data_IF_915904453043
#
_entry.id   IF_915904453043
#
_cell.length_a   1.000
_cell.length_b   1.000
_cell.length_c   1.000
_cell.angle_alpha   90.00
_cell.angle_beta   90.00
_cell.angle_gamma   90.00
#
_symmetry.space_group_name_H-M   'P 1'
#
loop_
_entity.id
_entity.type
_entity.pdbx_description
1 polymer ?
#
# COMPACT_ATOMS: atom_id res chain seq x y z
N UNK A 1 4.01 -17.07 -21.67
CA UNK A 1 5.03 -16.47 -20.66
C UNK A 1 5.93 -15.67 -21.03
N UNK A 2 6.59 -14.52 -20.78
CA UNK A 2 7.08 -13.67 -20.66
C UNK A 2 8.38 -13.87 -21.44
N UNK A 3 8.82 -13.36 -23.12
CA UNK A 3 9.91 -13.78 -23.22
C UNK A 3 10.77 -12.42 -23.70
N UNK A 4 11.19 -12.19 -21.96
CA UNK A 4 12.04 -10.99 -22.19
C UNK A 4 11.33 -9.64 -21.94
N UNK A 5 10.43 -9.36 -22.78
CA UNK A 5 9.70 -8.38 -22.40
C UNK A 5 9.01 -7.70 -21.25
N UNK A 6 9.03 -8.84 -20.09
CA UNK A 6 8.23 -8.71 -19.00
C UNK A 6 9.60 -9.54 -18.08
N UNK A 7 10.81 -9.79 -18.27
CA UNK A 7 11.42 -10.62 -17.25
C UNK A 7 12.10 -9.11 -16.29
N UNK A 8 12.65 -8.23 -16.82
CA UNK A 8 12.85 -7.04 -15.33
C UNK A 8 11.77 -6.62 -14.77
N UNK A 9 10.67 -6.88 -15.24
CA UNK A 9 9.18 -6.21 -13.98
C UNK A 9 9.12 -7.97 -13.39
N UNK A 10 9.53 -9.15 -13.96
CA UNK A 10 9.85 -10.19 -13.28
C UNK A 10 10.65 -10.32 -12.07
N UNK A 11 11.75 -10.07 -12.88
CA UNK A 11 13.18 -9.94 -12.00
C UNK A 11 12.81 -9.16 -10.49
N UNK A 12 12.24 -7.83 -11.02
CA UNK A 12 11.99 -6.72 -9.64
C UNK A 12 10.89 -7.27 -8.43
N UNK A 13 9.88 -8.01 -9.12
CA UNK A 13 9.01 -8.34 -8.04
C UNK A 13 9.61 -9.45 -7.45
N UNK A 14 10.32 -10.84 -7.79
CA UNK A 14 11.12 -11.35 -7.02
C UNK A 14 11.76 -10.94 -5.92
N UNK A 15 12.53 -10.22 -6.93
CA UNK A 15 13.64 -9.05 -5.56
C UNK A 15 13.10 -8.44 -4.36
N UNK A 16 11.85 -8.64 -4.98
CA UNK A 16 10.68 -7.37 -3.69
C UNK A 16 10.15 -8.67 -2.95
N UNK A 17 9.83 -9.77 -4.03
CA UNK A 17 9.41 -10.53 -2.72
C UNK A 17 10.16 -11.00 -1.98
N UNK A 18 11.55 -11.16 -1.87
CA UNK A 18 12.73 -11.82 -1.25
C UNK A 18 13.17 -11.08 -0.13
N UNK A 19 13.25 -9.73 -0.74
CA UNK A 19 13.43 -8.65 0.15
C UNK A 19 12.55 -8.29 1.21
N UNK A 20 11.07 -8.20 1.66
CA UNK A 20 10.38 -7.70 1.98
C UNK A 20 9.98 -9.28 2.39
N UNK A 21 9.55 -10.79 2.21
CA UNK A 21 8.86 -11.56 3.15
C UNK A 21 7.54 -11.60 2.31
N UNK A 22 7.52 -10.56 1.44
CA UNK A 22 5.71 -11.14 1.11
C UNK A 22 6.13 -12.25 -0.25
N UNK A 23 5.50 -12.80 -0.49
CA UNK A 23 4.74 -14.40 -1.18
C UNK A 23 4.76 -13.80 -2.36
N UNK A 24 4.01 -12.85 -2.66
CA UNK A 24 3.22 -12.06 -3.59
C UNK A 24 3.42 -10.70 -3.82
N UNK A 25 4.30 -10.26 -4.92
CA UNK A 25 4.16 -8.53 -5.27
C UNK A 25 3.80 -8.72 -6.83
N UNK A 26 3.02 -7.37 -6.83
CA UNK A 26 2.65 -7.03 -7.79
C UNK A 26 2.87 -5.74 -8.48
N UNK A 27 3.26 -5.21 -9.40
CA UNK A 27 3.74 -4.10 -9.65
C UNK A 27 3.00 -3.10 -10.53
N UNK A 28 2.70 -2.04 -10.39
CA UNK A 28 1.36 -1.22 -11.10
C UNK A 28 2.31 0.48 -11.33
N UNK A 29 1.86 0.74 -12.05
CA UNK A 29 2.37 2.17 -12.71
C UNK A 29 2.20 3.57 -11.33
N UNK A 30 1.59 3.30 -10.46
CA UNK A 30 2.08 4.32 -9.30
C UNK A 30 1.51 3.89 -7.59
N UNK A 31 1.72 4.35 -7.00
CA UNK A 31 0.93 3.78 -5.67
C UNK A 31 -0.79 4.22 -5.64
N UNK A 32 -0.99 5.01 -5.97
CA UNK A 32 -2.26 5.23 -6.33
C UNK A 32 -3.15 4.29 -6.79
N UNK A 33 -2.72 3.95 -7.57
CA UNK A 33 -3.44 2.68 -8.28
C UNK A 33 -3.28 1.53 -7.62
N UNK A 34 -1.87 1.04 -6.99
CA UNK A 34 -2.08 0.15 -5.81
C UNK A 34 -3.09 -0.08 -4.75
N UNK A 35 -3.19 1.22 -4.33
CA UNK A 35 -3.89 1.31 -3.45
C UNK A 35 -5.71 1.15 -4.05
N UNK A 36 -5.61 1.90 -5.00
CA UNK A 36 -7.45 1.40 -5.83
C UNK A 36 -7.17 0.20 -5.31
N UNK A 37 -6.48 -0.88 -6.35
CA UNK A 37 -6.74 -1.72 -6.70
C UNK A 37 -6.56 -3.06 -5.52
N UNK A 38 -5.80 -2.35 -4.04
CA UNK A 38 -6.30 -3.27 -2.61
C UNK A 38 -7.28 -3.06 -2.29
N UNK A 39 -7.81 -1.80 -2.04
CA UNK A 39 -9.07 -1.55 -1.62
C UNK A 39 -10.51 -1.95 -2.45
N UNK A 40 -10.19 -1.88 -3.97
CA UNK A 40 -11.11 -2.41 -4.60
C UNK A 40 -11.24 -4.10 -4.47
N UNK A 41 -10.44 -4.56 -4.13
CA UNK A 41 -10.18 -6.39 -3.93
C UNK A 41 -10.78 -6.47 -2.75
N UNK A 42 -10.23 -5.86 -1.46
CA UNK A 42 -10.78 -5.90 -0.31
C UNK A 42 -12.27 -5.42 -0.09
N UNK A 43 -12.79 -4.35 -1.12
CA UNK A 43 -14.52 -4.56 -0.98
C UNK A 43 -15.26 -5.03 -1.57
N UNK A 44 -15.14 -5.81 -2.94
CA UNK A 44 -15.55 -6.27 -4.08
C UNK A 44 -14.87 -7.98 -4.12
N UNK A 45 -14.29 -7.72 -3.74
CA UNK A 45 -13.85 -9.80 -3.76
C UNK A 45 -13.63 -10.45 -2.46
N UNK A 46 -13.05 -10.03 -1.80
CA UNK A 46 -12.95 -10.33 -0.65
C UNK A 46 -14.26 -9.78 0.19
N UNK A 47 -14.43 -9.06 0.04
CA UNK A 47 -16.18 -8.54 1.00
C UNK A 47 -15.24 -8.57 2.50
N UNK A 48 -14.17 -7.54 2.76
CA UNK A 48 -13.83 -7.94 4.17
C UNK A 48 -14.00 -6.82 4.75
N UNK A 49 -14.69 -5.54 4.04
CA UNK A 49 -15.04 -4.14 4.36
C UNK A 49 -16.53 -4.15 4.44
N UNK A 50 -17.18 -4.47 5.45
CA UNK A 50 -18.74 -4.87 5.64
C UNK A 50 -19.72 -3.36 6.19
N UNK A 51 -18.65 -1.98 6.81
CA UNK A 51 -19.24 -1.01 6.82
C UNK A 51 -19.69 -0.13 5.88
N UNK A 52 -19.06 -0.67 4.58
CA UNK A 52 -18.99 0.68 3.69
C UNK A 52 -18.33 2.33 3.57
N UNK A 53 -17.68 1.88 4.65
CA UNK A 53 -16.60 2.89 4.76
C UNK A 53 -15.19 2.35 4.63
N UNK A 54 -14.12 3.45 5.19
CA UNK A 54 -13.00 3.04 5.58
C UNK A 54 -12.36 4.64 6.40
N UNK A 55 -11.71 4.30 7.45
CA UNK A 55 -10.97 5.75 7.83
C UNK A 55 -10.12 6.19 7.10
N UNK A 56 -9.76 7.30 7.16
CA UNK A 56 -8.18 7.87 6.78
C UNK A 56 -8.02 8.77 7.29
N UNK A 57 -6.08 8.91 7.74
CA UNK A 57 -5.70 10.20 8.29
C UNK A 57 -5.81 11.32 7.75
N UNK A 58 -6.26 12.42 8.48
CA UNK A 58 -6.87 13.78 8.12
C UNK A 58 -5.54 14.20 7.27
N UNK A 59 -4.38 13.94 7.73
CA UNK A 59 -2.99 14.47 7.55
C UNK A 59 -2.36 13.34 6.65
N UNK A 60 -2.81 13.18 4.84
CA UNK A 60 -1.70 12.18 4.17
C UNK A 60 -2.02 12.68 2.74
N UNK A 61 -1.60 11.86 2.06
CA UNK A 61 -1.11 12.06 0.72
C UNK A 61 -2.46 12.69 0.66
N UNK A 62 -3.03 13.25 -0.93
CA UNK A 62 -4.72 13.58 -1.09
C UNK A 62 -5.18 12.44 -2.31
N UNK A 63 -4.24 11.69 -3.15
CA UNK A 63 -4.98 10.85 -3.47
C UNK A 63 -5.01 9.55 -2.91
N UNK A 64 -5.00 9.24 -1.16
CA UNK A 64 -5.45 8.29 -0.30
C UNK A 64 -7.19 8.15 -0.30
N UNK A 65 -7.82 9.27 0.21
CA UNK A 65 -8.97 9.49 0.06
C UNK A 65 -9.79 9.31 -1.01
N UNK A 66 -8.99 9.81 -2.19
CA UNK A 66 -9.43 9.79 -3.87
C UNK A 66 -9.41 8.26 -3.83
N UNK A 67 -8.63 7.48 -3.57
CA UNK A 67 -8.74 6.25 -4.26
C UNK A 67 -9.54 5.12 -3.30
N UNK A 68 -9.93 5.55 -2.11
CA UNK A 68 -10.75 4.77 -1.28
C UNK A 68 -11.92 5.20 -1.58
N UNK A 69 -12.51 6.81 -2.25
CA UNK A 69 -13.87 6.61 -3.16
C UNK A 69 -14.27 6.20 -3.99
N UNK A 70 -12.99 6.12 -5.25
CA UNK A 70 -12.85 5.46 -6.43
C UNK A 70 -13.22 3.71 -6.05
N UNK A 71 -12.84 3.36 -5.43
CA UNK A 71 -13.32 1.92 -5.11
C UNK A 71 -14.59 1.81 -4.76
N UNK A 72 -15.44 2.48 -4.56
CA UNK A 72 -16.94 2.16 -3.93
C UNK A 72 -17.24 2.52 -2.39
N UNK A 73 -16.06 2.96 -1.83
CA UNK A 73 -16.60 3.05 -0.12
C UNK A 73 -16.39 4.67 -0.15
N UNK A 74 -17.15 4.73 1.05
CA UNK A 74 -16.64 6.19 1.72
C UNK A 74 -15.51 6.32 2.54
N UNK A 75 -14.98 7.74 2.91
CA UNK A 75 -14.17 8.16 3.74
C UNK A 75 -14.51 9.20 5.02
N UNK A 76 -14.18 8.23 5.77
CA UNK A 76 -14.05 8.82 7.29
C UNK A 76 -12.57 9.38 8.29
N UNK A 77 -12.85 10.84 8.09
CA UNK A 77 -11.63 11.17 8.24
C UNK A 77 -11.19 11.27 10.28
N UNK A 78 -10.13 10.92 10.44
CA UNK A 78 -9.30 10.70 11.29
C UNK A 78 -8.21 12.07 11.85
N UNK A 79 -7.84 12.32 13.21
CA UNK A 79 -6.83 13.33 12.96
C UNK A 79 -5.32 12.45 12.99
N UNK A 80 -5.15 11.53 12.92
CA UNK A 80 -3.96 11.34 12.35
C UNK A 80 -2.97 11.82 10.99
N UNK A 81 -1.60 11.67 11.54
CA UNK A 81 -0.83 11.84 10.81
C UNK A 81 0.09 11.08 9.40
N UNK A 82 -1.03 9.81 9.21
CA UNK A 82 -0.87 9.16 8.69
C UNK A 82 0.64 8.33 8.61
N UNK A 83 1.67 8.58 7.36
CA UNK A 83 2.63 7.71 7.44
C UNK A 83 3.52 8.57 8.90
N UNK A 84 3.18 9.74 8.41
CA UNK A 84 4.41 10.82 9.98
C UNK A 84 3.85 10.46 11.22
N UNK A 85 2.34 9.85 11.74
CA UNK A 85 2.28 9.32 12.82
C UNK A 85 3.46 7.71 13.64
N UNK A 86 4.18 9.20 14.15
CA UNK A 86 5.47 7.92 14.61
C UNK A 86 4.81 7.88 15.93
N UNK A 87 4.02 8.07 16.82
CA UNK A 87 3.79 8.18 18.12
C UNK A 87 2.83 6.86 18.43
N UNK A 88 2.34 6.03 17.21
CA UNK A 88 1.42 5.48 17.79
C UNK A 88 1.33 4.55 16.68
N UNK A 89 2.04 4.14 16.11
CA UNK A 89 2.55 3.39 14.98
C UNK A 89 3.22 2.22 15.44
N UNK A 90 3.26 1.40 15.39
CA UNK A 90 4.42 -0.32 15.31
C UNK A 90 4.93 0.13 14.01
N UNK A 91 4.77 0.13 13.03
CA UNK A 91 4.90 0.45 11.68
C UNK A 91 5.44 2.01 11.38
N UNK A 92 7.05 2.34 11.84
CA UNK A 92 7.41 3.59 10.95
C UNK A 92 6.96 3.71 9.69
N UNK A 93 6.57 4.50 9.26
CA UNK A 93 6.19 5.07 7.64
C UNK A 93 5.15 3.82 6.97
N UNK A 94 4.44 3.61 7.73
CA UNK A 94 3.67 2.63 7.09
C UNK A 94 2.18 3.33 8.06
N UNK A 95 0.85 3.13 7.57
CA UNK A 95 -0.58 2.80 8.97
C UNK A 95 -1.22 2.11 7.89
N UNK A 96 -2.54 1.67 8.69
CA UNK A 96 -3.36 0.95 8.17
C UNK A 96 -4.77 1.68 7.84
N UNK A 97 -5.19 1.32 6.46
CA UNK A 97 -6.09 2.16 6.00
C UNK A 97 -7.60 1.73 7.12
N UNK A 98 -7.89 2.07 8.03
CA UNK A 98 -9.14 2.04 8.98
C UNK A 98 -9.53 0.00 8.99
N UNK A 99 -9.84 -0.36 8.78
CA UNK A 99 -10.95 -1.57 9.57
C UNK A 99 -10.42 -2.34 8.03
N UNK A 100 -9.85 -2.06 6.81
CA UNK A 100 -9.27 -3.02 5.64
C UNK A 100 -8.10 -3.50 6.22
N UNK A 101 -7.55 -4.74 5.26
CA UNK A 101 -6.25 -4.99 5.21
C UNK A 101 -5.56 -4.57 4.47
N UNK A 102 -5.24 -3.71 4.25
CA UNK A 102 -5.08 -2.37 2.96
C UNK A 102 -3.72 -1.41 4.02
N UNK A 103 -2.79 -1.56 4.06
CA UNK A 103 -1.47 -0.45 4.54
C UNK A 103 -0.86 0.60 3.32
N UNK A 104 -0.87 1.79 3.57
CA UNK A 104 -0.17 2.61 3.23
C UNK A 104 1.06 2.90 3.57
N UNK A 105 2.08 2.34 2.65
CA UNK A 105 3.82 2.11 3.30
C UNK A 105 4.56 3.18 2.66
N UNK A 106 4.27 4.22 2.38
CA UNK A 106 4.93 5.40 0.98
C UNK A 106 5.90 5.32 1.86
N UNK A 107 6.27 5.39 2.88
CA UNK A 107 7.43 5.86 3.74
C UNK A 107 8.00 4.67 4.55
N UNK A 108 8.06 3.66 3.93
CA UNK A 108 8.43 2.00 4.63
C UNK A 108 8.94 1.48 3.56
N UNK A 109 10.53 0.44 3.80
CA UNK A 109 10.70 0.31 2.68
C UNK A 109 12.16 -0.75 3.72
N UNK A 110 11.80 -1.65 4.18
CA UNK A 110 13.16 -2.76 4.98
C UNK A 110 12.77 -4.15 4.43
N UNK A 111 13.81 -4.47 4.71
CA UNK A 111 13.36 -6.24 5.03
C UNK A 111 12.28 -7.05 5.61
N UNK A 112 12.01 -7.84 5.38
CA UNK A 112 11.31 -8.94 5.89
C UNK A 112 9.82 -7.75 6.66
N UNK A 113 9.68 -6.74 5.42
CA UNK A 113 8.76 -5.87 6.44
C UNK A 113 7.00 -6.17 6.08
N UNK A 114 6.99 -7.49 5.55
CA UNK A 114 5.71 -7.76 5.18
C UNK A 114 4.97 -8.52 6.07
N UNK A 115 3.67 -7.73 6.31
CA UNK A 115 2.75 -8.38 7.24
C UNK A 115 1.32 -9.42 6.66
N UNK A 116 1.53 -10.86 7.20
CA UNK A 116 0.86 -11.93 6.42
C UNK A 116 -0.42 -11.12 6.80
N UNK A 117 -1.39 -11.35 5.28
CA UNK A 117 -2.85 -11.03 5.15
C UNK A 117 -2.88 -9.73 4.80
N UNK A 118 -2.25 -9.04 4.45
CA UNK A 118 -2.61 -7.62 4.22
C UNK A 118 -2.15 -7.34 2.85
N UNK A 119 -2.28 -6.08 1.97
CA UNK A 119 -2.12 -5.37 1.22
C UNK A 119 -1.35 -4.55 1.41
N UNK A 120 0.48 -4.60 1.28
CA UNK A 120 1.24 -3.77 1.74
C UNK A 120 1.67 -2.85 0.25
N UNK A 121 0.75 -1.36 0.10
CA UNK A 121 1.32 -0.53 -1.16
C UNK A 121 2.43 0.60 -1.31
N UNK A 122 3.34 -0.07 -1.38
CA UNK A 122 5.01 0.38 -1.65
C UNK A 122 4.74 1.39 -2.60
N UNK A 123 5.81 2.70 -2.52
CA UNK A 123 6.41 3.75 -3.51
C UNK A 123 7.49 3.83 -3.60
N UNK A 124 8.23 3.98 -4.62
CA UNK A 124 9.68 3.82 -5.18
C UNK A 124 9.79 5.64 -5.99
N UNK A 125 8.83 6.27 -5.91
CA UNK A 125 8.76 7.86 -6.53
C UNK A 125 9.26 8.14 -5.34
N UNK A 126 9.62 9.82 -5.51
CA UNK A 126 9.04 11.06 -4.16
C UNK A 126 10.49 10.72 -3.21
N UNK A 127 10.53 12.47 -2.74
CA UNK A 127 12.11 12.99 -1.99
C UNK A 127 12.32 12.07 -0.93
N UNK A 128 11.60 11.49 -0.17
CA UNK A 128 11.45 10.37 0.73
C UNK A 128 12.61 9.62 0.71
N UNK A 129 12.33 8.97 -0.62
CA UNK A 129 13.02 7.66 -0.54
C UNK A 129 14.59 7.93 -1.94
N UNK A 130 15.52 7.32 -0.82
CA UNK A 130 16.77 7.59 -1.65
C UNK A 130 17.38 6.02 -1.61
N UNK A 131 16.41 5.31 -2.39
CA UNK A 131 16.55 3.85 -2.59
C UNK A 131 17.71 3.77 -3.53
N UNK A 132 19.09 3.22 -3.34
CA UNK A 132 19.96 3.15 -4.60
C UNK A 132 19.34 1.28 -4.94
N UNK A 133 18.78 0.94 -5.96
CA UNK A 133 18.39 -0.44 -6.62
C UNK A 133 19.47 -0.60 -6.78
N UNK A 134 20.58 -0.97 -6.38
CA UNK A 134 21.44 -1.86 -6.74
C UNK A 134 21.69 -3.25 -6.71
#
# INVERSE_FOLDING_TARGET
MANGIYKVTEDFEKALSEYTGAKYVVTVDNMSNALFLSLYYENHIEENIKDGFVTCPKRTYPSVPCEIIHSGLKVEFTENYGCLDMEKGTLKGAYKLGNSNVYDSALRFTADMYLKGTHMCVSFTGPYKHFKLS
#
